data_IF_024620967601
#
_entry.id   IF_024620967601
#
_cell.length_a   1.000
_cell.length_b   1.000
_cell.length_c   1.000
_cell.angle_alpha   90.00
_cell.angle_beta   90.00
_cell.angle_gamma   90.00
#
_symmetry.space_group_name_H-M   'P 1'
#
loop_
_entity.id
_entity.type
_entity.pdbx_description
1 polymer ?
#
# COMPACT_ATOMS: atom_id res chain seq x y z
N UNK A 1 5.07 12.35 -3.08
CA UNK A 1 5.00 13.85 -2.79
C UNK A 1 4.67 14.03 -1.21
N UNK A 2 3.88 13.53 -0.52
CA UNK A 2 3.77 13.86 0.44
C UNK A 2 4.59 12.67 1.63
N UNK A 3 5.30 11.68 0.99
CA UNK A 3 5.94 10.92 2.03
C UNK A 3 7.31 12.10 3.21
N UNK A 4 7.93 12.03 2.28
CA UNK A 4 8.94 13.10 2.65
C UNK A 4 8.51 14.14 3.88
N UNK A 5 7.90 15.00 4.05
CA UNK A 5 7.20 16.14 4.69
C UNK A 5 6.98 14.67 6.03
N UNK A 6 6.19 14.25 5.96
CA UNK A 6 5.83 13.42 7.03
C UNK A 6 7.09 12.75 7.50
N UNK A 7 7.86 11.78 7.01
CA UNK A 7 9.10 11.47 8.01
C UNK A 7 10.36 12.48 8.04
N UNK A 8 10.14 13.51 7.45
CA UNK A 8 11.30 14.60 8.54
C UNK A 8 10.20 15.73 9.30
N UNK A 9 8.85 15.15 9.95
CA UNK A 9 8.76 15.28 11.08
C UNK A 9 8.38 14.24 12.09
N UNK A 10 8.23 12.76 11.93
CA UNK A 10 7.67 12.04 12.33
C UNK A 10 8.66 10.29 12.18
N UNK A 11 8.80 9.79 12.98
CA UNK A 11 9.20 8.76 13.07
C UNK A 11 8.22 7.60 11.97
N UNK A 12 9.09 7.02 11.01
CA UNK A 12 8.32 6.30 9.99
C UNK A 12 6.67 5.22 10.53
N UNK A 13 7.25 4.55 11.19
CA UNK A 13 6.40 3.62 11.78
C UNK A 13 5.27 4.40 12.49
N UNK A 14 5.51 5.20 13.52
CA UNK A 14 5.12 6.11 14.18
C UNK A 14 3.82 6.63 12.83
N UNK A 15 4.28 7.39 12.30
CA UNK A 15 3.30 7.89 11.46
C UNK A 15 2.29 7.13 11.01
N UNK A 16 2.80 5.81 10.16
CA UNK A 16 2.30 5.13 9.76
C UNK A 16 1.11 4.49 10.63
N UNK A 17 1.42 3.91 11.53
CA UNK A 17 0.53 3.22 13.02
C UNK A 17 -1.09 4.47 13.36
N UNK A 18 -0.46 5.49 13.03
CA UNK A 18 -1.36 7.15 13.58
C UNK A 18 -2.34 7.03 11.80
N UNK A 19 -1.82 7.29 10.61
CA UNK A 19 -2.32 6.57 9.55
C UNK A 19 -3.39 5.61 9.54
N UNK A 20 -2.70 4.40 10.14
CA UNK A 20 -3.97 3.24 9.39
C UNK A 20 -4.27 2.80 10.60
N UNK A 21 -3.71 3.80 11.95
CA UNK A 21 -5.33 3.90 13.01
C UNK A 21 -6.68 4.31 12.46
N UNK A 22 -6.76 6.13 12.21
CA UNK A 22 -7.41 6.75 11.53
C UNK A 22 -8.46 5.41 10.28
N UNK A 23 -7.23 5.34 9.11
CA UNK A 23 -8.42 4.26 8.44
C UNK A 23 -8.98 3.52 9.16
N UNK A 24 -8.58 2.69 9.46
CA UNK A 24 -9.33 1.72 9.89
C UNK A 24 -10.49 1.92 10.77
N UNK A 25 -10.45 2.96 11.23
CA UNK A 25 -11.57 3.82 12.04
C UNK A 25 -12.22 4.50 11.74
N UNK A 26 -11.84 4.71 10.07
CA UNK A 26 -13.06 5.74 8.95
C UNK A 26 -13.77 4.68 8.66
N UNK A 27 -13.22 3.39 8.23
CA UNK A 27 -13.81 1.98 7.61
C UNK A 27 -14.80 1.25 8.19
N UNK A 28 -14.55 1.30 9.89
CA UNK A 28 -15.08 0.63 10.53
C UNK A 28 -16.20 1.21 10.54
N UNK A 29 -16.55 2.85 10.94
CA UNK A 29 -17.59 3.57 11.10
C UNK A 29 -18.09 3.52 9.67
N UNK A 30 -17.71 3.60 8.63
CA UNK A 30 -18.28 3.36 7.27
C UNK A 30 -19.28 2.45 7.29
N UNK A 31 -18.25 1.14 7.36
CA UNK A 31 -19.06 -0.55 7.77
C UNK A 31 -20.09 -0.65 8.45
N UNK A 32 -20.37 0.66 9.61
CA UNK A 32 -21.58 0.29 10.75
C UNK A 32 -22.58 1.40 9.58
N UNK A 33 -22.43 2.45 9.32
CA UNK A 33 -23.40 2.98 8.67
C UNK A 33 -23.72 2.53 7.72
N UNK A 34 -23.15 1.85 6.71
CA UNK A 34 -23.73 0.90 5.34
C UNK A 34 -24.33 -0.25 5.56
N UNK A 35 -24.45 -0.51 7.41
CA UNK A 35 -25.14 -2.11 7.60
C UNK A 35 -24.17 -3.54 6.93
N UNK A 36 -22.77 -2.95 6.28
CA UNK A 36 -22.19 -3.97 6.09
C UNK A 36 -21.44 -5.09 7.33
N UNK A 37 -22.22 -6.10 7.65
CA UNK A 37 -21.49 -7.17 7.79
C UNK A 37 -20.01 -7.20 7.86
N UNK A 38 -19.84 -6.83 9.64
CA UNK A 38 -18.27 -7.13 10.25
C UNK A 38 -18.12 -8.52 10.51
N UNK A 39 -18.94 -9.33 10.91
CA UNK A 39 -19.04 -10.86 11.13
C UNK A 39 -18.00 -11.84 9.97
N UNK A 40 -17.34 -12.29 10.23
CA UNK A 40 -16.96 -12.96 8.79
C UNK A 40 -15.58 -14.39 9.17
N UNK A 41 -15.63 -14.75 8.55
CA UNK A 41 -15.24 -16.45 8.86
C UNK A 41 -13.54 -16.15 9.60
N UNK A 42 -13.05 -16.58 10.54
CA UNK A 42 -11.33 -16.91 10.81
C UNK A 42 -10.75 -16.62 9.95
N UNK A 43 -10.87 -17.83 8.86
CA UNK A 43 -10.15 -17.46 7.95
C UNK A 43 -10.00 -16.53 6.91
N UNK A 44 -11.02 -16.09 6.86
CA UNK A 44 -11.05 -14.57 6.11
C UNK A 44 -10.69 -13.23 6.67
N UNK A 45 -10.88 -13.31 8.18
CA UNK A 45 -10.12 -12.39 9.01
C UNK A 45 -8.47 -12.40 9.06
N UNK A 46 -7.98 -13.68 8.70
CA UNK A 46 -6.55 -13.80 9.10
C UNK A 46 -5.95 -13.51 7.39
N UNK A 47 -6.44 -14.13 6.42
CA UNK A 47 -6.31 -13.34 5.04
C UNK A 47 -6.20 -11.64 4.75
N UNK A 48 -7.24 -11.30 5.32
CA UNK A 48 -7.44 -9.60 5.55
C UNK A 48 -6.48 -9.12 6.34
N UNK A 49 -6.20 -9.58 7.54
CA UNK A 49 -4.69 -9.40 8.49
C UNK A 49 -3.51 -9.21 7.80
N UNK A 50 -3.35 -10.93 6.95
CA UNK A 50 -1.96 -10.89 6.24
C UNK A 50 -1.80 -9.97 5.24
N UNK A 51 -3.00 -9.63 4.58
CA UNK A 51 -2.90 -8.91 3.36
C UNK A 51 -2.52 -7.14 3.94
N UNK A 52 -2.85 -6.94 4.46
CA UNK A 52 -2.82 -5.80 5.67
C UNK A 52 -1.41 -5.66 5.86
N UNK A 53 -0.92 -6.58 6.70
CA UNK A 53 0.67 -6.50 7.24
C UNK A 53 1.32 -6.45 5.37
N UNK A 54 1.55 -7.19 4.77
CA UNK A 54 2.01 -7.36 3.38
C UNK A 54 1.71 -5.56 2.92
N UNK A 55 0.60 -5.09 2.62
CA UNK A 55 0.09 -3.87 2.06
C UNK A 55 0.85 -2.63 2.92
N UNK A 56 0.50 -2.71 4.10
CA UNK A 56 0.08 -1.60 4.58
C UNK A 56 1.05 -1.95 5.64
N UNK A 57 1.48 -3.07 6.03
CA UNK A 57 2.78 -3.35 7.03
C UNK A 57 4.24 -3.35 6.47
N UNK A 58 4.31 -3.99 5.41
CA UNK A 58 5.94 -3.86 5.09
C UNK A 58 6.09 -3.21 3.85
N UNK A 59 5.08 -3.09 3.12
CA UNK A 59 4.99 -2.72 1.95
C UNK A 59 5.38 -1.00 1.97
N UNK A 60 4.78 -0.15 2.85
CA UNK A 60 4.89 0.97 3.19
C UNK A 60 5.83 1.54 4.17
N UNK A 61 6.41 0.51 5.28
CA UNK A 61 6.72 1.12 6.26
C UNK A 61 8.00 0.76 5.75
N UNK A 62 8.62 -0.11 4.80
CA UNK A 62 9.79 0.06 3.97
C UNK A 62 10.13 1.20 3.24
N UNK A 63 9.11 1.77 2.27
CA UNK A 63 9.05 2.97 1.53
C UNK A 63 9.22 3.55 2.24
N UNK A 64 8.23 3.84 3.59
CA UNK A 64 8.19 5.71 4.48
C UNK A 64 9.99 5.35 5.15
N UNK A 65 10.37 4.09 5.60
CA UNK A 65 11.86 3.57 6.36
C UNK A 65 12.86 4.36 4.95
N UNK A 66 12.86 4.06 4.31
CA UNK A 66 13.37 4.20 2.67
C UNK A 66 13.83 5.81 2.62
N UNK A 67 12.92 6.76 2.22
CA UNK A 67 12.78 7.83 2.54
C UNK A 67 13.00 8.63 3.83
N UNK A 68 13.15 8.10 5.16
CA UNK A 68 13.69 8.49 6.48
C UNK A 68 15.21 8.53 5.97
N UNK A 69 15.56 7.09 5.87
CA UNK A 69 16.93 7.18 5.90
C UNK A 69 17.99 7.68 4.42
N UNK A 70 17.42 8.88 3.71
CA UNK A 70 17.71 9.45 2.98
C UNK A 70 17.71 9.05 1.39
N UNK A 71 16.79 8.14 1.15
CA UNK A 71 16.67 7.68 -0.40
C UNK A 71 15.69 8.39 -1.08
N UNK A 72 16.03 8.56 -2.22
CA UNK A 72 16.00 9.99 -3.02
C UNK A 72 14.15 9.18 -2.99
N UNK A 73 13.29 9.62 -3.03
CA UNK A 73 11.65 9.48 -3.31
C UNK A 73 11.43 9.15 -5.07
N UNK A 74 12.36 9.64 -6.05
CA UNK A 74 12.37 9.10 -6.99
C UNK A 74 12.99 7.72 -7.51
N UNK A 75 14.23 7.42 -6.87
CA UNK A 75 14.67 6.05 -7.25
C UNK A 75 13.77 5.22 -6.24
N UNK A 76 13.21 5.28 -5.08
CA UNK A 76 12.43 5.03 -4.48
C UNK A 76 11.08 4.35 -4.80
N UNK A 77 9.79 5.53 -5.84
CA UNK A 77 9.30 5.11 -6.98
C UNK A 77 9.49 4.33 -7.94
N UNK A 78 10.59 4.66 -8.70
CA UNK A 78 11.19 3.86 -9.34
C UNK A 78 11.60 2.61 -9.69
N UNK A 79 12.11 1.85 -8.25
CA UNK A 79 12.64 0.36 -7.81
C UNK A 79 10.82 -0.23 -7.73
N UNK A 80 9.80 0.87 -7.16
CA UNK A 80 8.51 -0.11 -6.85
C UNK A 80 7.85 0.06 -8.19
N UNK A 81 7.96 0.68 -9.01
CA UNK A 81 7.31 0.72 -10.37
C UNK A 81 7.95 -0.51 -11.17
N UNK A 82 8.61 -1.06 -10.77
CA UNK A 82 8.93 -2.48 -11.20
C UNK A 82 8.44 -4.05 -10.67
N UNK A 83 6.96 -3.37 -9.58
CA UNK A 83 6.03 -4.21 -9.45
C UNK A 83 4.99 -4.80 -10.32
N UNK A 84 4.71 -4.47 -11.77
CA UNK A 84 3.73 -5.08 -12.22
C UNK A 84 4.53 -5.90 -13.44
N UNK A 85 6.25 -5.88 -13.51
CA UNK A 85 6.93 -6.96 -14.26
C UNK A 85 6.84 -8.01 -13.23
N UNK A 86 7.59 -7.80 -12.13
CA UNK A 86 7.58 -9.11 -11.23
C UNK A 86 6.04 -9.54 -10.82
N UNK A 87 5.15 -9.19 -10.56
CA UNK A 87 3.68 -9.75 -10.53
C UNK A 87 3.39 -10.63 -12.02
N UNK A 88 3.80 -10.11 -13.08
CA UNK A 88 3.45 -10.90 -14.12
C UNK A 88 3.56 -12.04 -14.16
N UNK A 89 5.29 -12.09 -14.10
CA UNK A 89 6.68 -13.12 -13.95
C UNK A 89 6.06 -14.18 -12.72
N UNK A 90 5.59 -13.53 -11.72
CA UNK A 90 5.19 -15.07 -10.79
C UNK A 90 3.61 -15.23 -10.95
N UNK A 91 2.74 -14.29 -11.53
CA UNK A 91 1.03 -14.74 -11.78
C UNK A 91 1.59 -15.99 -12.95
N UNK A 92 2.25 -16.12 -13.04
CA UNK A 92 2.39 -17.66 -14.42
C UNK A 92 2.49 -18.75 -13.35
N UNK A 93 3.42 -18.93 -12.86
CA UNK A 93 3.30 -20.16 -12.04
C UNK A 93 2.62 -20.26 -10.65
N UNK A 94 2.55 -19.15 -10.16
CA UNK A 94 1.61 -19.34 -8.93
C UNK A 94 -0.02 -19.01 -9.17
N UNK A 95 0.10 -18.64 -10.21
CA UNK A 95 -1.86 -18.13 -10.55
C UNK A 95 -2.41 -19.12 -11.89
N UNK A 96 -1.10 -19.39 -12.64
CA UNK A 96 -1.42 -20.52 -13.31
C UNK A 96 -2.36 -19.32 -15.04
N UNK A 97 -2.29 -18.16 -14.65
CA UNK A 97 -2.17 -17.34 -15.64
C UNK A 97 -1.38 -17.05 -16.93
N UNK A 98 -1.72 -17.32 -18.04
CA UNK A 98 -0.87 -16.43 -19.26
C UNK A 98 -1.24 -14.92 -19.64
N UNK A 99 -0.08 -14.33 -19.18
CA UNK A 99 0.19 -13.22 -19.59
C UNK A 99 0.63 -12.77 -21.14
N UNK A 100 -0.58 -12.28 -21.85
CA UNK A 100 -0.26 -11.94 -23.30
C UNK A 100 1.04 -10.96 -23.33
N UNK A 101 1.34 -11.11 -24.44
CA UNK A 101 2.19 -10.28 -25.33
C UNK A 101 1.80 -8.80 -25.07
N UNK A 102 0.53 -8.51 -25.58
CA UNK A 102 0.36 -7.08 -25.44
C UNK A 102 0.65 -6.43 -24.15
N UNK A 103 0.21 -7.31 -22.82
CA UNK A 103 0.68 -7.20 -21.70
C UNK A 103 2.16 -7.00 -21.38
N UNK A 104 2.70 -7.22 -22.08
CA UNK A 104 4.28 -6.80 -21.91
C UNK A 104 4.51 -6.02 -22.09
N UNK A 105 4.18 -5.34 -23.28
CA UNK A 105 4.40 -4.32 -24.07
C UNK A 105 4.12 -2.89 -23.37
N UNK A 106 2.60 -3.34 -22.68
CA UNK A 106 2.12 -2.16 -22.18
C UNK A 106 3.13 -1.90 -20.86
N UNK A 107 3.57 -3.00 -20.41
CA UNK A 107 4.51 -2.84 -19.00
C UNK A 107 5.59 -2.10 -19.34
N UNK A 108 6.30 -3.28 -20.47
CA UNK A 108 7.48 -2.50 -21.05
C UNK A 108 7.20 -0.77 -20.90
N UNK A 109 6.61 -0.19 -21.82
CA UNK A 109 6.13 1.11 -22.16
C UNK A 109 6.13 2.04 -21.27
N UNK A 110 5.28 1.67 -20.18
CA UNK A 110 4.77 2.45 -18.67
C UNK A 110 6.11 2.08 -17.77
N UNK A 111 6.52 1.19 -17.33
CA UNK A 111 8.03 1.64 -17.02
C UNK A 111 9.03 2.54 -17.55
N UNK A 112 9.18 2.47 -19.04
CA UNK A 112 9.96 3.11 -19.44
C UNK A 112 9.55 4.82 -19.50
N UNK A 113 8.02 4.86 -19.39
CA UNK A 113 7.39 6.35 -19.20
C UNK A 113 7.92 6.69 -17.72
N UNK A 114 7.78 5.69 -16.62
CA UNK A 114 8.65 6.02 -15.28
C UNK A 114 9.68 6.72 -14.92
N UNK A 115 10.78 6.03 -15.95
CA UNK A 115 12.45 6.19 -16.04
C UNK A 115 12.27 7.78 -16.54
N UNK A 116 11.57 7.90 -17.63
CA UNK A 116 12.10 9.11 -18.35
C UNK A 116 11.05 10.36 -17.63
N UNK A 117 10.24 9.83 -16.58
CA UNK A 117 9.49 11.20 -15.56
C UNK A 117 10.53 10.73 -14.77
N UNK A 118 10.41 9.71 -13.80
CA UNK A 118 11.23 10.37 -12.76
C UNK A 118 12.93 10.65 -12.56
N UNK A 119 13.30 10.34 -13.72
CA UNK A 119 14.89 10.77 -14.33
C UNK A 119 16.04 9.72 -13.22
N UNK A 120 16.84 9.57 -13.41
CA UNK A 120 17.79 8.94 -12.76
C UNK A 120 18.74 10.08 -11.98
N UNK A 121 18.58 10.49 -10.53
CA UNK A 121 18.82 10.97 -9.81
C UNK A 121 20.54 10.41 -9.27
N UNK A 122 21.29 10.43 -10.11
CA UNK A 122 22.54 9.67 -10.21
C UNK A 122 23.59 10.20 -9.17
N UNK A 123 23.27 11.55 -8.71
CA UNK A 123 24.43 12.36 -8.52
C UNK A 123 24.57 12.52 -6.70
N UNK A 124 23.33 11.91 -5.80
CA UNK A 124 22.77 11.35 -4.57
C UNK A 124 23.68 10.52 -3.94
N UNK A 125 24.13 10.57 -3.04
CA UNK A 125 24.30 9.14 -2.15
C UNK A 125 23.02 8.31 -2.16
N UNK A 126 23.30 7.39 -2.61
CA UNK A 126 21.61 6.44 -2.35
C UNK A 126 22.45 5.56 -1.20
N UNK A 127 21.56 5.60 0.25
CA UNK A 127 21.83 4.26 1.33
C UNK A 127 20.96 3.22 0.96
N UNK A 128 22.30 2.49 1.39
CA UNK A 128 22.13 1.18 1.01
C UNK A 128 20.96 0.32 1.86
N UNK A 129 20.76 0.94 3.25
CA UNK A 129 19.58 0.50 3.78
C UNK A 129 18.30 0.51 3.44
N UNK A 130 18.39 2.44 2.61
CA UNK A 130 17.07 2.67 2.38
C UNK A 130 16.95 1.80 0.87
N UNK A 131 18.18 1.28 -0.07
CA UNK A 131 17.97 -0.21 -1.16
C UNK A 131 16.98 -0.98 -0.71
N UNK A 132 17.51 -1.76 0.25
CA UNK A 132 17.52 -2.94 0.86
C UNK A 132 15.56 -2.87 1.27
N UNK A 133 15.13 -1.59 2.23
CA UNK A 133 13.96 -1.53 2.51
C UNK A 133 13.00 -1.51 1.34
N UNK A 134 13.63 -0.74 -0.25
CA UNK A 134 12.82 -0.25 -1.05
C UNK A 134 12.31 -1.68 -2.15
N UNK A 135 13.70 -2.46 -1.64
CA UNK A 135 13.59 -4.19 -2.49
C UNK A 135 12.52 -5.12 -1.72
N UNK A 136 12.70 -5.01 -0.50
CA UNK A 136 11.35 -6.02 0.24
C UNK A 136 10.31 -5.02 0.30
N UNK A 137 10.39 -3.73 0.24
CA UNK A 137 8.63 -3.03 -0.44
C UNK A 137 8.08 -3.80 -1.76
N UNK A 138 9.18 -3.77 -2.42
CA UNK A 138 8.58 -3.94 -3.84
C UNK A 138 8.31 -5.51 -3.91
N UNK A 139 8.73 -6.84 -2.91
CA UNK A 139 8.73 -8.10 -2.86
C UNK A 139 7.53 -8.34 -2.05
N UNK A 140 7.20 -7.24 -0.98
CA UNK A 140 6.25 -7.17 -0.35
C UNK A 140 4.81 -6.78 -1.22
N UNK A 141 4.59 -5.63 -1.62
CA UNK A 141 3.68 -5.56 -2.70
C UNK A 141 3.01 -6.56 -3.78
N UNK A 142 4.20 -6.90 -4.12
CA UNK A 142 4.19 -8.23 -5.41
C UNK A 142 3.02 -8.91 -5.27
N UNK A 143 3.83 -10.13 -3.65
CA UNK A 143 3.18 -10.57 -2.68
C UNK A 143 1.99 -10.76 -2.27
N UNK A 144 1.86 -9.00 -1.91
CA UNK A 144 0.35 -9.17 -1.43
C UNK A 144 -0.72 -8.66 -2.55
N UNK A 145 -0.39 -8.80 -4.14
CA UNK A 145 -1.27 -8.52 -5.31
C UNK A 145 -1.20 -10.04 -5.68
N UNK A 146 -0.78 -11.23 -5.58
CA UNK A 146 -0.61 -12.06 -5.91
C UNK A 146 -1.33 -12.81 -4.70
N UNK A 147 -1.38 -12.97 -3.64
CA UNK A 147 -1.96 -13.23 -2.80
C UNK A 147 -3.49 -12.69 -2.74
N UNK A 148 -3.76 -11.26 -2.76
CA UNK A 148 -5.23 -10.76 -3.15
C UNK A 148 -6.11 -11.89 -4.09
N UNK A 149 -4.99 -11.58 -5.01
CA UNK A 149 -5.99 -13.01 -6.70
C UNK A 149 -6.35 -13.68 -6.30
N UNK A 150 -5.79 -14.49 -5.05
CA UNK A 150 -5.76 -16.20 -4.74
C UNK A 150 -6.96 -15.84 -4.04
N UNK A 151 -7.20 -15.12 -2.82
CA UNK A 151 -8.11 -15.40 -1.88
C UNK A 151 -9.19 -14.28 -2.21
N UNK A 152 -9.48 -13.21 -3.26
CA UNK A 152 -10.67 -12.76 -3.43
C UNK A 152 -11.94 -13.40 -3.71
N UNK A 153 -12.84 -12.84 -2.77
CA UNK A 153 -14.23 -12.83 -3.46
C UNK A 153 -15.68 -13.14 -2.58
N UNK A 154 -15.52 -13.52 -0.84
CA UNK A 154 -16.28 -13.61 -0.49
C UNK A 154 -16.54 -12.27 0.84
N UNK A 155 -15.87 -11.65 0.47
CA UNK A 155 -16.12 -10.37 1.66
C UNK A 155 -16.08 -9.04 0.88
N UNK A 156 -17.59 -7.96 1.41
CA UNK A 156 -17.38 -6.49 0.97
C UNK A 156 -15.85 -6.19 1.26
N UNK A 157 -15.58 -5.31 0.34
CA UNK A 157 -14.20 -4.43 0.38
C UNK A 157 -14.18 -3.37 1.20
N UNK A 158 -15.12 -2.92 1.68
CA UNK A 158 -15.55 -2.09 3.47
C UNK A 158 -14.56 -2.77 4.25
N UNK A 159 -15.06 -4.52 4.73
CA UNK A 159 -14.90 -4.70 5.41
C UNK A 159 -13.74 -5.51 5.46
N UNK A 160 -13.14 -5.81 4.27
CA UNK A 160 -11.66 -6.63 4.07
C UNK A 160 -10.93 -5.13 3.76
N UNK A 161 -10.88 -4.08 4.03
CA UNK A 161 -10.70 -2.85 3.80
C UNK A 161 -10.36 -2.43 5.42
N UNK A 162 -11.15 -2.84 6.55
CA UNK A 162 -10.97 -2.17 7.58
C UNK A 162 -10.20 -3.61 8.40
N UNK A 163 -9.71 -4.76 8.17
CA UNK A 163 -9.19 -5.55 8.52
C UNK A 163 -8.09 -5.49 8.05
N UNK A 164 -7.48 -4.98 6.92
CA UNK A 164 -6.55 -4.96 5.76
C UNK A 164 -5.49 -3.48 6.89
N UNK A 165 -6.45 -2.31 6.66
CA UNK A 165 -6.00 -1.34 7.89
C UNK A 165 -5.78 -1.45 9.41
N UNK A 166 -6.21 -1.96 9.71
CA UNK A 166 -6.22 -3.00 11.34
C UNK A 166 -4.84 -3.87 10.91
N UNK A 167 -4.11 -4.95 10.07
CA UNK A 167 -3.42 -5.51 10.44
C UNK A 167 -2.33 -4.76 9.99
N UNK A 168 -2.03 -3.43 9.01
CA UNK A 168 -0.93 -2.54 9.10
C UNK A 168 -0.99 -1.84 10.54
N UNK A 169 -1.87 -1.03 10.84
CA UNK A 169 -1.64 -0.77 12.29
C UNK A 169 -1.39 -1.71 13.40
N UNK A 170 -1.68 -2.35 13.32
CA UNK A 170 -0.78 -3.74 14.26
C UNK A 170 0.99 -4.16 13.91
N UNK A 171 0.78 -4.38 13.19
CA UNK A 171 2.22 -4.51 12.35
C UNK A 171 3.17 -3.24 12.83
N UNK A 172 2.48 -2.05 12.59
CA UNK A 172 3.36 -0.90 12.95
C UNK A 172 3.40 -0.75 14.45
N UNK A 173 2.41 -1.00 15.24
CA UNK A 173 2.63 -0.80 16.67
C UNK A 173 3.75 -2.14 16.99
N UNK A 174 3.42 -2.96 16.59
CA UNK A 174 4.86 -4.02 17.04
C UNK A 174 6.36 -3.55 16.68
N UNK A 175 6.30 -2.77 15.28
CA UNK A 175 7.61 -2.23 15.24
C UNK A 175 8.10 -1.20 16.11
N UNK A 176 6.84 -0.47 16.23
CA UNK A 176 7.11 0.75 17.44
C UNK A 176 7.78 0.34 19.01
N UNK A 177 6.77 -0.99 19.15
CA UNK A 177 7.25 -1.22 20.68
C UNK A 177 8.89 -2.12 20.81
N UNK A 178 9.24 -3.13 19.89
CA UNK A 178 10.39 -4.06 19.75
C UNK A 178 11.27 -3.18 19.46
N UNK A 179 11.68 -2.05 18.39
CA UNK A 179 12.52 -1.93 17.50
C UNK A 179 12.63 -0.27 17.33
N UNK A 180 11.49 0.45 17.40
CA UNK A 180 11.66 2.28 17.75
C UNK A 180 10.70 2.68 18.88
N UNK A 181 10.89 4.00 18.54
CA UNK A 181 9.82 4.90 19.75
C UNK A 181 8.51 5.69 18.87
N UNK A 182 7.73 5.87 19.65
CA UNK A 182 6.65 6.78 19.12
C UNK A 182 7.02 7.73 19.50
N UNK A 183 7.10 8.71 17.99
CA UNK A 183 7.63 9.80 17.99
C UNK A 183 7.11 10.59 16.52
N UNK A 184 6.06 11.99 17.28
CA UNK A 184 5.58 12.67 15.94
C UNK A 184 5.57 13.67 16.53
N UNK A 185 6.15 15.17 15.30
CA UNK A 185 5.66 16.36 15.70
C UNK A 185 4.57 16.61 14.72
N UNK A 186 3.67 17.19 16.05
CA UNK A 186 2.51 17.80 15.00
C UNK A 186 2.71 18.99 14.44
N UNK A 187 3.22 19.44 13.59
CA UNK A 187 3.32 20.63 12.70
C UNK A 187 2.47 20.39 11.23
N UNK A 188 2.21 21.83 11.53
CA UNK A 188 1.45 22.40 10.43
C UNK A 188 1.37 21.14 9.08
N UNK A 189 2.94 21.50 8.67
CA UNK A 189 2.94 20.24 7.31
C UNK A 189 2.95 19.17 7.67
N UNK A 190 3.02 18.33 8.73
CA UNK A 190 2.71 17.09 9.12
C UNK A 190 1.51 16.79 8.71
N UNK A 191 0.28 17.14 9.86
CA UNK A 191 -1.34 17.56 9.31
C UNK A 191 -1.66 17.63 8.31
N UNK A 192 -1.11 18.28 7.84
CA UNK A 192 -1.53 18.63 6.08
C UNK A 192 -1.25 17.12 5.15
N UNK A 193 0.34 17.28 5.33
CA UNK A 193 0.38 15.86 4.37
C UNK A 193 -0.45 14.69 5.36
N UNK A 194 -0.71 14.17 6.40
CA UNK A 194 -1.42 12.98 7.01
C UNK A 194 -2.68 12.98 6.82
N UNK A 195 -3.23 14.37 6.70
CA UNK A 195 -5.05 14.41 6.31
C UNK A 195 -4.63 14.14 4.58
N UNK A 196 -4.35 14.82 3.82
CA UNK A 196 -3.90 14.75 2.35
C UNK A 196 -3.80 12.60 2.08
N UNK A 197 -3.27 11.92 3.02
CA UNK A 197 -2.38 10.05 2.64
C UNK A 197 -3.63 9.91 3.47
N UNK A 198 -4.60 10.35 4.36
CA UNK A 198 -6.06 9.23 5.01
C UNK A 198 -7.47 9.80 3.99
N UNK A 199 -7.29 10.79 4.10
CA UNK A 199 -8.45 11.22 3.23
C UNK A 199 -8.50 10.92 1.53
N UNK A 200 -8.04 11.81 0.98
CA UNK A 200 -7.26 11.36 -0.65
C UNK A 200 -6.72 9.93 -0.65
N UNK A 201 -5.84 9.73 -0.04
CA UNK A 201 -4.84 8.48 -0.89
C UNK A 201 -5.82 7.32 -0.40
N UNK A 202 -6.17 7.06 1.16
CA UNK A 202 -6.90 5.89 1.79
C UNK A 202 -8.07 5.73 1.23
N UNK A 203 -8.75 6.96 1.47
CA UNK A 203 -10.27 6.85 1.86
C UNK A 203 -10.96 7.48 0.04
N UNK A 204 -10.09 8.29 -0.62
CA UNK A 204 -10.20 8.45 -1.92
C UNK A 204 -10.45 7.43 -3.12
N UNK A 205 -9.15 6.43 -3.25
CA UNK A 205 -8.63 5.74 -4.00
C UNK A 205 -9.75 5.08 -3.66
N UNK A 206 -10.21 4.64 -2.49
CA UNK A 206 -11.26 3.24 -2.51
C UNK A 206 -12.93 3.39 -2.96
N UNK A 207 -13.08 5.07 -2.43
CA UNK A 207 -13.92 5.71 -3.08
C UNK A 207 -14.38 5.12 -5.18
N UNK A 208 -13.27 5.57 -5.32
CA UNK A 208 -12.93 5.57 -6.94
C UNK A 208 -12.99 3.81 -7.61
N UNK A 209 -12.02 3.08 -6.44
CA UNK A 209 -12.32 1.64 -7.19
C UNK A 209 -13.50 0.90 -6.56
N UNK A 210 -13.81 1.37 -5.66
CA UNK A 210 -15.85 0.84 -5.04
C UNK A 210 -17.05 1.57 -6.04
N UNK A 211 -16.93 2.75 -6.54
CA UNK A 211 -17.51 3.24 -7.60
C UNK A 211 -17.22 2.60 -9.26
N UNK A 212 -16.08 2.33 -9.57
CA UNK A 212 -15.87 1.30 -11.12
C UNK A 212 -16.64 0.20 -10.92
N UNK A 213 -16.70 -1.11 -9.74
CA UNK A 213 -16.33 -1.83 -9.30
C UNK A 213 -18.25 -2.04 -9.68
N UNK A 214 -19.35 -1.09 -9.25
CA UNK A 214 -20.85 -1.21 -9.12
C UNK A 214 -20.54 -0.74 -10.36
N UNK A 215 -20.26 0.55 -11.09
CA UNK A 215 -20.77 0.48 -12.28
C UNK A 215 -20.62 -1.26 -13.56
N UNK A 216 -19.45 -1.92 -13.54
CA UNK A 216 -19.31 -2.53 -13.98
C UNK A 216 -20.17 -3.96 -14.28
N UNK A 217 -20.46 -3.95 -12.85
CA UNK A 217 -21.72 -4.52 -12.31
C UNK A 217 -23.15 -4.09 -12.87
N UNK A 218 -23.88 -3.04 -12.89
CA UNK A 218 -24.60 -2.74 -13.65
C UNK A 218 -24.19 -3.21 -15.30
N UNK A 219 -23.36 -2.97 -15.51
CA UNK A 219 -23.42 -2.90 -17.27
C UNK A 219 -23.50 -4.22 -17.70
N UNK A 220 -23.37 -5.15 -16.92
CA UNK A 220 -23.41 -6.86 -17.44
C UNK A 220 -24.41 -7.40 -17.54
N UNK A 221 -25.63 -6.71 -16.85
CA UNK A 221 -26.97 -7.07 -16.57
C UNK A 221 -27.77 -6.48 -18.02
N UNK A 222 -27.24 -5.96 -18.79
CA UNK A 222 -27.96 -5.66 -20.04
C UNK A 222 -27.30 -5.89 -21.30
#
# INVERSE_FOLDING_TARGET
ITTKPIVDHSEPFSALAFRFFFVSLGFLIFSIYKNFSLKVSKSNLIQSLVSGVLFHGIYLGGVFYSVSVGMPTGIDALIVTLQPILTNILAGPILKENVSYHQWIGILLGFLGAVLVLGFDIGKNIPFDGVIATIISLISITSATIWQKKISNNLPLETSNTYQALGGCLFHILIIIFFTKFQINFSFTFIAAMSHQVLLVSFGAFTTVSYTHLRAHETRIH
#
